data_IF_831756967313
#
_entry.id   IF_831756967313
#
_cell.length_a   1.000
_cell.length_b   1.000
_cell.length_c   1.000
_cell.angle_alpha   90.00
_cell.angle_beta   90.00
_cell.angle_gamma   90.00
#
_symmetry.space_group_name_H-M   'P 1'
#
loop_
_entity.id
_entity.type
_entity.pdbx_description
1 polymer ?
#
# COMPACT_ATOMS: atom_id res chain seq x y z
N UNK A 1 11.34 1.39 -6.57
CA UNK A 1 9.91 1.13 -7.51
C UNK A 1 9.79 0.36 -7.80
N UNK A 2 8.92 -0.44 -7.80
CA UNK A 2 8.41 -1.42 -8.32
C UNK A 2 8.21 -1.88 -9.41
N UNK A 3 9.74 -1.48 -10.78
CA UNK A 3 8.96 -1.07 -12.20
C UNK A 3 8.88 -2.39 -13.23
N UNK A 4 9.28 -3.70 -12.27
CA UNK A 4 8.49 -4.49 -12.75
C UNK A 4 7.17 -5.02 -13.39
N UNK A 5 5.95 -4.48 -11.80
CA UNK A 5 4.64 -4.16 -12.01
C UNK A 5 3.97 -3.39 -12.55
N UNK A 6 4.98 -2.79 -13.15
CA UNK A 6 4.25 -1.01 -14.07
C UNK A 6 4.97 -1.81 -15.69
N UNK A 7 6.21 -2.17 -15.80
CA UNK A 7 6.94 -2.50 -17.03
C UNK A 7 5.90 -4.40 -17.39
N UNK A 8 5.59 -4.94 -16.44
CA UNK A 8 4.64 -6.43 -17.03
C UNK A 8 3.58 -6.04 -17.41
N UNK A 9 3.22 -4.48 -17.53
CA UNK A 9 2.03 -4.48 -17.70
C UNK A 9 0.77 -4.93 -16.81
N UNK A 10 0.91 -5.27 -15.37
CA UNK A 10 -0.66 -5.32 -14.91
C UNK A 10 -1.16 -4.38 -14.47
N UNK A 11 -0.53 -3.08 -13.93
CA UNK A 11 -1.25 -1.73 -13.68
C UNK A 11 -1.54 -1.34 -14.98
N UNK A 12 -1.16 -1.69 -16.26
CA UNK A 12 -1.99 -0.94 -17.27
C UNK A 12 -2.83 -1.54 -17.72
N UNK A 13 -3.01 -3.21 -17.11
CA UNK A 13 -3.97 -3.80 -17.62
C UNK A 13 -5.09 -3.79 -16.93
N UNK A 14 -4.59 -3.54 -15.76
CA UNK A 14 -6.00 -3.31 -14.24
C UNK A 14 -6.57 -1.73 -15.12
N UNK A 15 -5.60 -0.63 -15.16
CA UNK A 15 -6.03 0.68 -15.49
C UNK A 15 -7.07 0.97 -16.78
N UNK A 16 -6.93 -0.23 -17.55
CA UNK A 16 -7.69 -0.67 -18.71
C UNK A 16 -8.83 -1.39 -18.56
N UNK A 17 -8.87 -2.29 -18.11
CA UNK A 17 -10.08 -3.35 -18.14
C UNK A 17 -10.91 -2.96 -16.97
N UNK A 18 -10.26 -2.35 -15.81
CA UNK A 18 -11.45 -1.65 -14.66
C UNK A 18 -11.37 -3.14 -13.61
N UNK A 19 -12.04 -2.85 -12.74
CA UNK A 19 -12.43 -3.76 -11.67
C UNK A 19 -11.13 -3.96 -10.36
N UNK A 20 -11.30 -5.12 -9.75
CA UNK A 20 -10.33 -5.14 -8.37
C UNK A 20 -9.00 -5.42 -8.43
N UNK A 21 -8.23 -5.49 -8.69
CA UNK A 21 -6.52 -5.45 -8.33
C UNK A 21 -5.99 -6.17 -7.30
N UNK A 22 -5.66 -7.27 -6.32
CA UNK A 22 -4.94 -7.65 -5.28
C UNK A 22 -3.96 -8.14 -5.33
N UNK A 23 -3.10 -7.30 -4.64
CA UNK A 23 -1.52 -7.43 -4.44
C UNK A 23 -1.42 -8.34 -3.48
N UNK A 24 -0.19 -9.13 -2.98
CA UNK A 24 -0.51 -9.82 -1.79
C UNK A 24 1.15 -10.06 -1.59
N UNK A 25 1.55 -10.34 -0.44
CA UNK A 25 3.02 -10.19 0.14
C UNK A 25 3.22 -10.98 1.14
N UNK A 26 4.22 -11.74 2.02
CA UNK A 26 4.63 -11.87 3.09
C UNK A 26 5.23 -10.82 3.91
N UNK A 27 4.86 -10.43 5.20
CA UNK A 27 5.75 -9.06 5.63
C UNK A 27 7.39 -9.13 5.31
N UNK A 28 8.59 -8.69 5.36
CA UNK A 28 9.48 -8.75 5.46
C UNK A 28 9.52 -8.35 6.90
N UNK A 29 10.30 -9.61 7.96
CA UNK A 29 10.37 -9.37 9.06
C UNK A 29 10.85 -7.89 9.71
N UNK A 30 10.56 -6.62 9.51
CA UNK A 30 11.52 -6.12 10.44
C UNK A 30 11.47 -6.15 11.89
N UNK A 31 12.41 -6.30 12.16
CA UNK A 31 13.15 -6.35 13.76
C UNK A 31 13.27 -5.06 14.24
N UNK A 32 11.85 -4.27 14.56
CA UNK A 32 11.85 -3.01 14.99
C UNK A 32 12.54 -3.17 16.08
N UNK A 33 13.77 -2.39 16.37
CA UNK A 33 14.38 -1.54 17.19
C UNK A 33 13.53 -0.53 16.97
N UNK A 34 13.13 0.10 18.44
CA UNK A 34 12.58 1.29 18.70
C UNK A 34 13.90 2.06 18.29
N UNK A 35 13.30 3.02 17.94
CA UNK A 35 14.08 4.28 16.95
C UNK A 35 14.46 5.22 18.15
N UNK A 36 14.22 4.85 19.63
CA UNK A 36 14.79 5.40 20.74
C UNK A 36 15.95 5.34 21.06
N UNK A 37 16.51 4.15 20.33
CA UNK A 37 17.83 3.57 20.78
C UNK A 37 19.42 3.79 19.82
N UNK A 38 18.61 5.04 18.66
CA UNK A 38 19.91 5.74 18.24
C UNK A 38 20.96 6.83 18.39
N UNK A 39 20.37 6.88 19.48
CA UNK A 39 21.25 8.56 20.12
C UNK A 39 22.65 7.89 21.00
N UNK A 40 23.39 6.51 20.69
CA UNK A 40 24.26 6.23 20.82
C UNK A 40 25.16 5.93 19.90
N UNK A 41 26.46 6.56 19.46
CA UNK A 41 27.42 6.05 18.52
C UNK A 41 27.76 5.19 18.39
N UNK A 42 27.52 4.24 18.15
CA UNK A 42 27.95 3.33 18.50
C UNK A 42 29.84 2.95 17.50
N UNK A 43 30.41 3.29 18.62
CA UNK A 43 31.84 3.11 18.50
C UNK A 43 32.23 1.54 17.50
N UNK A 44 32.31 1.52 16.79
CA UNK A 44 32.85 0.15 16.22
C UNK A 44 34.32 0.17 15.99
N UNK A 45 34.54 -0.80 16.52
CA UNK A 45 35.85 -0.64 17.00
C UNK A 45 36.14 -1.78 15.44
N UNK A 46 36.75 -1.11 14.84
CA UNK A 46 37.85 -1.95 13.63
C UNK A 46 38.88 -3.38 13.90
N UNK A 47 38.11 -4.40 13.92
CA UNK A 47 38.99 -5.64 13.94
C UNK A 47 38.46 -6.60 13.25
N UNK A 48 37.36 -6.99 12.79
CA UNK A 48 36.53 -7.93 12.17
C UNK A 48 35.64 -7.76 10.77
N UNK A 49 35.74 -8.18 9.83
CA UNK A 49 35.16 -8.22 8.69
C UNK A 49 33.56 -8.20 9.01
N UNK A 50 33.58 -9.38 10.15
CA UNK A 50 31.82 -9.46 10.52
C UNK A 50 31.20 -8.75 10.98
N UNK A 51 31.24 -7.36 11.73
CA UNK A 51 30.67 -6.39 11.96
C UNK A 51 30.42 -5.44 11.05
N UNK A 52 30.98 -5.23 9.65
CA UNK A 52 30.34 -4.29 8.43
C UNK A 52 29.79 -5.04 7.84
N UNK A 53 29.62 -6.31 7.44
CA UNK A 53 28.29 -7.14 7.73
C UNK A 53 26.95 -7.35 8.12
N UNK A 54 26.85 -6.76 9.48
CA UNK A 54 25.96 -6.35 10.11
C UNK A 54 25.52 -5.25 10.08
N UNK A 55 26.34 -4.29 9.89
CA UNK A 55 25.76 -2.79 9.77
C UNK A 55 25.10 -2.68 8.12
N UNK A 56 25.79 -3.19 7.37
CA UNK A 56 25.03 -3.56 5.83
C UNK A 56 23.68 -4.05 6.16
N UNK A 57 23.86 -5.55 6.62
CA UNK A 57 22.58 -6.04 6.61
C UNK A 57 21.48 -5.08 7.75
N UNK A 58 22.08 -4.37 8.83
CA UNK A 58 21.15 -3.71 9.15
C UNK A 58 20.33 -2.61 8.28
N UNK A 59 21.31 -2.30 7.68
CA UNK A 59 20.82 -0.60 6.70
C UNK A 59 20.03 -0.47 5.73
N UNK A 60 19.94 -2.10 5.60
CA UNK A 60 19.41 -2.78 4.25
C UNK A 60 17.98 -3.64 4.92
N UNK A 61 18.31 -4.04 6.23
CA UNK A 61 17.41 -4.29 6.65
C UNK A 61 16.15 -2.92 7.54
N UNK A 62 16.80 -1.87 7.04
CA UNK A 62 15.78 -0.90 6.75
C UNK A 62 15.03 -0.64 5.55
N UNK A 63 14.85 -1.37 4.65
CA UNK A 63 14.69 -1.52 3.22
C UNK A 63 13.06 -2.06 3.87
N UNK A 64 12.35 -0.81 4.27
CA UNK A 64 10.89 -0.66 3.79
C UNK A 64 9.94 -1.47 3.66
N UNK A 65 9.22 -2.14 4.27
CA UNK A 65 8.43 -3.36 3.61
C UNK A 65 7.58 -2.93 1.86
N UNK A 66 8.23 -3.93 0.89
CA UNK A 66 7.88 -3.89 0.01
C UNK A 66 6.68 -3.57 -0.70
N UNK A 67 6.10 -3.80 0.43
CA UNK A 67 4.25 -3.71 0.04
C UNK A 67 4.10 -2.11 0.23
N UNK A 68 4.39 -1.36 0.74
CA UNK A 68 4.57 -0.05 1.24
C UNK A 68 5.20 0.93 -0.15
N UNK A 69 6.17 0.35 -0.51
CA UNK A 69 6.85 1.31 -2.09
C UNK A 69 5.74 0.88 -3.09
N UNK A 70 4.70 -0.21 -2.89
CA UNK A 70 4.10 -1.04 -3.94
C UNK A 70 3.35 -0.39 -3.98
N UNK A 71 2.55 0.40 -2.94
CA UNK A 71 1.27 0.89 -3.13
C UNK A 71 1.44 2.27 -2.78
N UNK A 72 2.65 3.09 -2.85
CA UNK A 72 2.97 4.30 -3.14
C UNK A 72 3.66 4.46 -4.34
N UNK A 73 3.90 3.63 -4.99
CA UNK A 73 4.81 3.55 -6.37
C UNK A 73 3.01 3.80 -7.43
N UNK A 74 2.00 2.39 -7.11
CA UNK A 74 0.46 2.50 -7.81
C UNK A 74 0.28 4.02 -7.46
N UNK A 75 -0.16 4.63 -6.25
CA UNK A 75 -0.89 6.09 -6.14
C UNK A 75 0.17 7.14 -6.65
N UNK A 76 1.30 7.36 -6.71
CA UNK A 76 2.29 8.50 -7.60
C UNK A 76 1.76 8.36 -9.48
N UNK A 77 1.95 7.05 -9.48
CA UNK A 77 1.49 6.58 -11.05
C UNK A 77 -0.16 6.88 -11.08
N UNK A 78 -1.05 6.81 -10.21
CA UNK A 78 -2.73 7.08 -10.58
C UNK A 78 -2.17 9.07 -10.25
N UNK A 79 -1.81 9.34 -9.66
CA UNK A 79 -1.53 11.00 -9.12
C UNK A 79 -1.64 11.87 -10.60
N UNK A 80 -0.61 11.02 -11.11
CA UNK A 80 -0.06 11.71 -12.91
C UNK A 80 -1.33 11.60 -13.16
N UNK A 81 -1.92 10.62 -13.62
CA UNK A 81 -3.23 10.29 -14.37
C UNK A 81 -4.13 11.23 -13.96
N UNK A 82 -4.49 11.37 -12.35
CA UNK A 82 -5.67 12.53 -11.94
C UNK A 82 -4.83 13.99 -11.96
N UNK A 83 -3.88 14.26 -12.55
CA UNK A 83 -3.32 15.55 -12.59
C UNK A 83 -3.75 16.33 -14.32
N UNK A 84 -4.12 14.79 -14.71
CA UNK A 84 -4.54 15.77 -16.38
C UNK A 84 -5.62 16.09 -16.06
N UNK A 85 -6.86 16.13 -14.82
CA UNK A 85 -8.12 16.27 -14.98
C UNK A 85 -9.17 14.82 -15.32
N UNK A 86 -8.57 13.71 -15.67
CA UNK A 86 -9.35 12.78 -16.23
C UNK A 86 -10.03 11.45 -15.02
N UNK A 87 -9.31 11.88 -14.31
CA UNK A 87 -9.49 10.89 -13.31
C UNK A 87 -9.28 11.48 -11.63
N UNK A 88 -10.01 10.58 -10.46
CA UNK A 88 -9.76 11.05 -9.08
C UNK A 88 -9.48 9.69 -8.55
N UNK A 89 -9.04 10.13 -7.30
CA UNK A 89 -9.03 9.20 -6.45
C UNK A 89 -8.63 9.10 -5.03
N UNK A 90 -9.04 7.88 -4.21
CA UNK A 90 -8.74 8.15 -2.92
C UNK A 90 -8.21 6.66 -2.68
N UNK A 91 -7.42 7.14 -1.18
CA UNK A 91 -6.69 5.72 -0.64
C UNK A 91 -6.61 5.96 0.87
N UNK A 92 -6.27 4.56 1.21
CA UNK A 92 -6.25 4.29 2.66
C UNK A 92 -5.41 3.71 3.03
N UNK A 93 -4.60 3.75 4.36
CA UNK A 93 -3.46 2.63 4.66
C UNK A 93 -4.21 2.52 6.06
N UNK A 94 -4.43 1.24 6.20
CA UNK A 94 -4.51 0.47 7.51
C UNK A 94 -3.38 0.20 8.53
N UNK A 95 -3.11 0.67 9.52
CA UNK A 95 -2.37 0.54 10.44
C UNK A 95 -2.71 -0.07 12.04
N UNK A 96 -1.89 -1.19 12.23
CA UNK A 96 -2.58 -1.73 13.47
C UNK A 96 -2.32 -0.50 15.09
N UNK A 97 -1.54 -0.07 14.40
CA UNK A 97 -0.35 0.85 15.79
C UNK A 97 -1.52 2.41 15.54
N UNK A 98 -2.47 2.58 14.95
CA UNK A 98 -3.19 3.85 14.59
C UNK A 98 -4.81 3.71 14.77
N UNK A 99 -5.39 3.90 15.79
CA UNK A 99 -6.40 3.38 15.97
C UNK A 99 -7.91 4.30 15.29
N UNK A 100 -7.24 5.16 14.70
CA UNK A 100 -8.15 6.16 13.84
C UNK A 100 -7.40 5.31 12.47
N UNK A 101 -7.27 4.07 12.08
CA UNK A 101 -6.86 3.64 10.60
C UNK A 101 -6.81 2.24 10.87
N UNK A 102 -8.03 1.56 11.47
CA UNK A 102 -7.94 0.66 12.13
C UNK A 102 -9.94 -0.08 11.87
N UNK A 103 -10.93 0.77 11.11
CA UNK A 103 -12.05 0.23 11.67
C UNK A 103 -13.13 0.95 10.12
N UNK A 104 -13.87 0.21 9.66
CA UNK A 104 -14.78 0.50 8.32
C UNK A 104 -14.84 2.28 8.61
N UNK A 105 -15.32 2.52 9.79
CA UNK A 105 -15.99 3.66 10.20
C UNK A 105 -14.70 4.62 9.30
N UNK A 106 -13.51 4.52 9.87
CA UNK A 106 -12.25 5.33 9.87
C UNK A 106 -12.08 5.47 8.09
N UNK A 107 -11.69 4.39 7.15
CA UNK A 107 -11.89 4.13 6.09
C UNK A 107 -13.24 5.12 5.20
N UNK A 108 -14.24 4.71 5.81
CA UNK A 108 -15.47 5.84 4.64
C UNK A 108 -15.37 7.13 4.85
N UNK A 109 -14.69 7.91 5.98
CA UNK A 109 -14.37 9.03 6.13
C UNK A 109 -13.47 9.63 5.32
N UNK A 110 -12.43 8.57 5.29
CA UNK A 110 -11.32 9.02 4.79
C UNK A 110 -11.58 9.51 2.86
N UNK A 111 -12.12 8.39 2.86
CA UNK A 111 -12.81 7.83 1.22
C UNK A 111 -13.99 9.04 0.88
N UNK A 112 -14.82 9.18 1.63
CA UNK A 112 -15.50 10.22 1.25
C UNK A 112 -15.14 11.78 1.17
N UNK A 113 -13.69 12.06 1.87
CA UNK A 113 -13.67 13.21 1.98
C UNK A 113 -12.40 13.71 1.21
N UNK A 114 -11.75 12.53 0.90
CA UNK A 114 -11.14 12.54 -0.24
C UNK A 114 -11.71 12.75 -1.75
N UNK A 115 -12.44 12.25 -1.70
CA UNK A 115 -13.54 12.50 -2.89
C UNK A 115 -14.45 13.75 -3.38
N UNK A 116 -14.37 14.11 -1.87
CA UNK A 116 -15.20 15.67 -2.12
C UNK A 116 -14.42 16.82 -2.70
N UNK A 117 -13.31 16.49 -1.95
CA UNK A 117 -12.22 17.39 -2.04
C UNK A 117 -11.53 17.76 -3.83
N UNK A 118 -11.66 16.57 -4.74
CA UNK A 118 -11.16 16.62 -5.53
C UNK A 118 -12.28 16.60 -6.62
N UNK A 119 -13.19 16.40 -5.99
CA UNK A 119 -14.53 16.71 -6.99
C UNK A 119 -15.92 17.39 -6.98
N UNK A 120 -15.97 18.87 -6.93
CA UNK A 120 -17.30 19.60 -7.21
C UNK A 120 -18.27 18.60 -6.77
N UNK A 121 -19.14 17.60 -7.55
CA UNK A 121 -19.88 17.02 -7.47
C UNK A 121 -19.83 16.11 -6.20
N UNK A 122 -19.10 15.50 -5.84
CA UNK A 122 -18.82 15.06 -4.72
C UNK A 122 -19.02 15.94 -3.38
N UNK A 123 -18.71 16.44 -3.77
CA UNK A 123 -18.58 18.12 -2.49
C UNK A 123 -20.36 18.50 -2.30
N UNK A 124 -21.23 18.59 -3.50
CA UNK A 124 -22.52 18.77 -3.60
C UNK A 124 -23.18 17.47 -2.44
N UNK A 125 -22.76 16.34 -3.36
CA UNK A 125 -23.20 14.86 -2.74
C UNK A 125 -22.70 14.97 -0.74
N UNK A 126 -21.80 15.27 -0.16
CA UNK A 126 -21.35 15.48 1.02
C UNK A 126 -21.98 16.95 1.28
N UNK A 127 -21.91 17.54 1.12
CA UNK A 127 -22.79 18.84 1.77
C UNK A 127 -24.34 18.49 1.85
N UNK A 128 -25.22 17.63 1.00
CA UNK A 128 -26.35 17.53 1.22
C UNK A 128 -26.32 16.49 2.55
N UNK A 129 -25.85 15.64 2.61
CA UNK A 129 -25.56 14.70 3.50
C UNK A 129 -25.31 15.37 5.27
N UNK A 130 -24.36 16.50 5.25
CA UNK A 130 -24.40 17.35 6.06
C UNK A 130 -25.69 17.81 6.37
N UNK A 131 -26.22 18.63 5.31
CA UNK A 131 -27.64 19.17 5.92
C UNK A 131 -28.65 18.53 6.27
N UNK A 132 -28.69 17.08 5.94
CA UNK A 132 -29.41 16.69 6.48
C UNK A 132 -29.30 15.89 7.92
N UNK A 133 -28.22 16.53 8.09
CA UNK A 133 -27.84 15.85 9.59
C UNK A 133 -27.49 17.17 10.47
N UNK A 134 -28.16 17.91 10.01
CA UNK A 134 -28.37 19.32 11.38
C UNK A 134 -27.26 19.90 11.35
N UNK A 135 -26.49 20.07 9.66
CA UNK A 135 -25.58 20.87 9.73
C UNK A 135 -24.11 20.35 10.65
N UNK A 136 -23.87 18.82 10.56
CA UNK A 136 -22.97 18.19 11.03
C UNK A 136 -23.27 17.90 12.45
N UNK A 137 -24.27 18.20 13.40
CA UNK A 137 -24.41 18.32 14.91
C UNK A 137 -24.54 16.78 14.89
N UNK A 138 -25.08 16.22 13.84
CA UNK A 138 -25.45 14.51 13.99
C UNK A 138 -24.31 14.16 13.40
N UNK A 139 -23.47 13.03 13.33
CA UNK A 139 -22.65 12.24 12.66
C UNK A 139 -23.58 11.12 11.64
N UNK A 140 -23.17 11.56 10.63
CA UNK A 140 -23.87 10.36 10.03
C UNK A 140 -23.72 8.75 10.50
N UNK A 141 -24.29 7.85 10.14
CA UNK A 141 -24.19 6.46 10.32
C UNK A 141 -22.87 6.14 9.61
N UNK A 142 -22.72 4.68 9.81
CA UNK A 142 -21.94 4.07 8.42
C UNK A 142 -22.39 3.65 7.61
N UNK A 143 -24.04 3.34 7.54
CA UNK A 143 -24.64 2.85 6.34
C UNK A 143 -25.07 4.67 5.67
N UNK A 144 -25.12 5.29 5.61
CA UNK A 144 -25.11 6.81 5.79
C UNK A 144 -24.05 6.96 4.83
N UNK A 145 -23.06 6.88 5.29
CA UNK A 145 -21.61 6.95 5.18
C UNK A 145 -21.43 6.35 3.69
N UNK A 146 -21.70 4.91 3.90
CA UNK A 146 -21.53 3.74 2.37
C UNK A 146 -22.42 4.63 1.65
N UNK A 147 -23.98 4.69 1.68
CA UNK A 147 -24.46 5.37 0.40
C UNK A 147 -23.95 6.44 0.37
N UNK A 148 -23.73 7.41 0.65
CA UNK A 148 -22.48 8.91 0.78
C UNK A 148 -21.45 8.20 -0.42
N UNK A 149 -20.68 7.24 -0.23
CA UNK A 149 -19.74 6.78 -1.20
C UNK A 149 -19.94 6.66 -2.59
N UNK A 150 -21.38 5.45 -2.45
CA UNK A 150 -21.78 4.61 -3.52
C UNK A 150 -22.54 5.58 -4.37
N UNK A 151 -22.92 6.57 -3.78
CA UNK A 151 -23.51 7.76 -4.87
C UNK A 151 -22.33 9.02 -5.41
N UNK A 152 -20.91 9.22 -4.72
CA UNK A 152 -20.07 9.93 -5.27
C UNK A 152 -19.68 8.84 -6.38
N UNK A 153 -19.34 7.40 -6.05
CA UNK A 153 -18.50 6.70 -7.05
C UNK A 153 -19.50 6.58 -8.56
N UNK A 154 -21.37 6.59 -8.11
CA UNK A 154 -22.14 6.23 -9.43
C UNK A 154 -22.35 7.75 -10.24
N UNK A 155 -21.48 8.40 -9.47
CA UNK A 155 -21.59 10.26 -10.11
C UNK A 155 -20.77 10.51 -12.16
N UNK A 156 -21.42 10.14 -12.91
CA UNK A 156 -20.86 10.18 -14.31
C UNK A 156 -19.64 11.52 -14.43
N UNK A 157 -19.72 12.52 -13.64
CA UNK A 157 -18.67 13.42 -14.64
C UNK A 157 -17.39 13.39 -13.38
N UNK A 158 -16.97 12.27 -13.26
CA UNK A 158 -15.53 12.05 -12.87
C UNK A 158 -14.84 11.51 -13.39
N UNK A 159 -14.84 10.68 -14.70
CA UNK A 159 -14.66 9.74 -15.29
C UNK A 159 -13.80 8.48 -14.45
N UNK A 160 -12.26 8.71 -14.62
CA UNK A 160 -11.90 7.54 -13.53
C UNK A 160 -11.93 7.25 -12.11
N UNK A 161 -12.30 6.72 -11.13
CA UNK A 161 -12.30 6.84 -9.76
C UNK A 161 -11.47 5.46 -9.43
N UNK A 162 -10.03 6.12 -9.23
CA UNK A 162 -9.30 4.93 -8.18
C UNK A 162 -9.08 4.61 -6.72
N UNK A 163 -9.60 4.07 -6.13
CA UNK A 163 -9.73 3.17 -5.07
C UNK A 163 -8.42 2.66 -4.36
N UNK A 164 -7.15 2.91 -3.41
CA UNK A 164 -6.46 1.83 -2.77
C UNK A 164 -6.25 2.08 -1.71
N UNK A 165 -6.39 0.74 -1.20
CA UNK A 165 -6.74 0.64 -0.18
C UNK A 165 -5.15 -0.71 0.25
N UNK A 166 -4.78 -0.01 1.22
CA UNK A 166 -3.26 -0.33 1.79
C UNK A 166 -3.33 -1.19 3.11
N UNK A 167 -2.21 -2.49 2.94
CA UNK A 167 -2.65 -3.00 4.25
C UNK A 167 -3.84 -3.52 4.93
N UNK A 168 -4.32 -4.09 4.06
CA UNK A 168 -5.98 -4.75 4.61
C UNK A 168 -5.80 -5.38 6.08
N UNK A 169 -4.85 -6.33 6.17
CA UNK A 169 -4.32 -7.16 6.54
C UNK A 169 -4.00 -6.37 7.76
N UNK A 170 -3.55 -5.25 8.14
CA UNK A 170 -3.63 -4.27 9.58
C UNK A 170 -5.02 -3.67 10.07
N UNK A 171 -5.80 -4.14 9.46
CA UNK A 171 -7.29 -4.08 10.10
C UNK A 171 -7.63 -5.10 11.23
N UNK A 172 -8.13 -5.14 12.64
CA UNK A 172 -8.37 -5.94 13.58
C UNK A 172 -9.31 -7.17 12.79
N UNK A 173 -9.04 -8.22 13.22
CA UNK A 173 -9.93 -9.46 13.00
C UNK A 173 -10.67 -9.76 14.04
N UNK A 174 -9.88 -9.57 15.18
CA UNK A 174 -10.56 -10.46 16.51
C UNK A 174 -11.18 -9.48 17.67
N UNK A 175 -11.68 -8.30 17.22
CA UNK A 175 -12.08 -7.02 18.19
C UNK A 175 -13.35 -6.83 17.42
N UNK A 176 -14.57 -6.74 18.48
CA UNK A 176 -15.66 -6.46 17.94
C UNK A 176 -16.69 -7.85 17.20
N UNK A 177 -18.27 -7.44 17.33
CA UNK A 177 -18.93 -8.07 16.60
C UNK A 177 -20.00 -7.50 15.42
N UNK A 178 -19.98 -7.37 14.24
CA UNK A 178 -18.56 -7.97 13.49
C UNK A 178 -17.50 -7.40 13.55
N UNK A 179 -16.06 -8.52 13.28
CA UNK A 179 -14.92 -7.21 13.61
C UNK A 179 -14.93 -6.49 12.69
N UNK A 180 -13.63 -5.85 12.68
CA UNK A 180 -13.50 -4.35 11.61
C UNK A 180 -12.93 -4.84 10.61
N UNK A 181 -12.16 -5.98 10.70
CA UNK A 181 -11.83 -6.44 9.33
C UNK A 181 -12.82 -7.17 8.45
N UNK A 182 -13.98 -7.91 8.92
CA UNK A 182 -15.09 -8.41 7.82
C UNK A 182 -15.75 -7.37 7.77
N UNK A 183 -15.94 -5.97 8.33
CA UNK A 183 -16.75 -4.96 7.70
C UNK A 183 -15.92 -4.31 6.59
N UNK A 184 -14.83 -3.96 6.38
CA UNK A 184 -13.94 -3.63 5.06
C UNK A 184 -13.85 -4.81 4.56
N UNK A 185 -13.56 -5.75 4.88
CA UNK A 185 -14.13 -6.77 3.16
C UNK A 185 -15.58 -7.04 3.14
N UNK A 186 -16.54 -6.77 3.46
CA UNK A 186 -17.57 -6.53 3.23
C UNK A 186 -17.86 -5.49 2.28
N UNK A 187 -17.59 -4.32 2.57
CA UNK A 187 -17.73 -2.83 1.89
C UNK A 187 -16.77 -2.87 0.79
N UNK A 188 -15.57 -3.84 0.72
CA UNK A 188 -14.93 -4.20 -0.17
C UNK A 188 -15.50 -5.09 -1.19
N UNK A 189 -16.57 -5.60 -1.04
CA UNK A 189 -17.40 -6.39 -1.63
C UNK A 189 -18.31 -6.18 -2.77
N UNK A 190 -19.03 -5.03 -1.67
CA UNK A 190 -20.13 -4.26 -1.96
C UNK A 190 -19.61 -3.80 -3.19
N UNK A 191 -18.51 -2.86 -3.07
CA UNK A 191 -17.56 -1.57 -3.81
C UNK A 191 -17.51 -2.32 -5.05
N UNK A 192 -17.27 -3.97 -5.29
CA UNK A 192 -17.01 -4.38 -6.50
C UNK A 192 -18.34 -4.79 -7.32
N UNK A 193 -19.17 -5.04 -6.13
CA UNK A 193 -20.55 -5.61 -7.10
C UNK A 193 -21.46 -4.64 -7.63
N UNK A 194 -21.05 -3.47 -7.38
CA UNK A 194 -21.00 -2.45 -8.01
C UNK A 194 -21.16 -2.49 -9.79
N UNK A 195 -20.49 -2.96 -10.40
CA UNK A 195 -19.46 -2.83 -11.46
C UNK A 195 -19.44 -1.97 -12.50
N UNK A 196 -18.95 -0.70 -11.62
CA UNK A 196 -19.23 0.57 -12.33
C UNK A 196 -17.77 0.29 -13.15
N UNK A 197 -17.92 1.04 -14.79
CA UNK A 197 -16.95 0.77 -15.90
C UNK A 197 -15.81 1.58 -15.33
N UNK A 198 -15.65 2.67 -14.09
CA UNK A 198 -15.04 3.40 -14.45
C UNK A 198 -14.42 3.82 -12.91
N UNK A 199 -14.48 2.40 -12.35
CA UNK A 199 -14.44 2.14 -10.56
C UNK A 199 -13.09 1.34 -11.09
N UNK A 200 -12.06 2.08 -10.44
CA UNK A 200 -10.98 1.02 -10.10
C UNK A 200 -10.00 0.65 -8.94
N UNK A 201 -10.27 -0.42 -7.91
CA UNK A 201 -9.91 -0.63 -6.67
C UNK A 201 -8.66 -1.14 -6.79
N UNK A 202 -8.03 -1.16 -6.04
CA UNK A 202 -6.57 -1.39 -5.64
C UNK A 202 -6.23 -1.99 -3.86
N UNK A 203 -6.15 -3.56 -4.01
CA UNK A 203 -5.59 -3.42 -2.30
C UNK A 203 -4.56 -4.07 -2.00
N UNK A 204 -3.99 -3.76 -1.31
CA UNK A 204 -2.59 -4.70 -0.49
C UNK A 204 -2.97 -5.11 0.62
N UNK A 205 -2.21 -6.58 0.82
CA UNK A 205 -2.58 -7.43 2.14
C UNK A 205 -1.68 -8.16 1.95
N UNK A 206 -1.07 -9.32 3.69
CA UNK A 206 -0.93 -10.56 3.28
C UNK A 206 -1.62 -11.27 2.92
N UNK A 207 -1.29 -12.58 2.65
CA UNK A 207 -2.27 -13.98 2.28
C UNK A 207 -2.87 -13.91 3.75
N UNK A 208 -3.63 -13.72 4.33
CA UNK A 208 -4.03 -14.05 5.52
C UNK A 208 -5.52 -14.95 4.88
N UNK A 209 -5.29 -16.12 5.69
CA UNK A 209 -6.65 -16.94 4.88
C UNK A 209 -7.83 -16.40 5.03
N UNK A 210 -8.62 -15.53 6.02
CA UNK A 210 -9.62 -14.57 5.61
C UNK A 210 -9.85 -13.52 4.37
N UNK A 211 -8.59 -12.88 4.25
CA UNK A 211 -8.71 -11.82 3.57
C UNK A 211 -8.35 -12.93 1.59
N UNK A 212 -7.75 -14.18 2.03
CA UNK A 212 -7.62 -14.57 0.37
C UNK A 212 -9.03 -14.96 -0.20
N UNK A 213 -9.54 -15.90 1.77
CA UNK A 213 -11.20 -16.36 0.93
C UNK A 213 -11.99 -15.78 0.04
N UNK A 214 -12.13 -13.93 0.84
CA UNK A 214 -12.87 -12.84 0.00
C UNK A 214 -11.95 -12.27 -0.82
N UNK A 215 -10.99 -11.98 -0.87
CA UNK A 215 -10.40 -10.77 -1.80
C UNK A 215 -9.71 -11.47 -3.43
N UNK A 216 -9.67 -12.80 -3.18
CA UNK A 216 -9.24 -13.85 -4.26
C UNK A 216 -10.48 -14.16 -5.39
N UNK A 217 -11.35 -14.29 -5.08
CA UNK A 217 -12.65 -14.53 -5.50
C UNK A 217 -12.96 -13.35 -6.38
N UNK A 218 -12.98 -12.05 -6.08
CA UNK A 218 -13.27 -10.90 -6.24
C UNK A 218 -12.35 -10.48 -7.29
N UNK A 219 -10.75 -10.70 -7.14
CA UNK A 219 -9.97 -9.99 -8.08
C UNK A 219 -10.24 -10.05 -9.03
N UNK A 220 -10.28 -10.05 -10.54
CA UNK A 220 -9.93 -9.68 -11.89
C UNK A 220 -8.26 -9.89 -12.02
N UNK A 221 -7.19 -9.59 -10.96
CA UNK A 221 -6.08 -9.92 -11.12
C UNK A 221 -5.77 -10.28 -9.46
N UNK A 222 -4.88 -11.69 -9.37
CA UNK A 222 -4.34 -11.67 -8.17
C UNK A 222 -2.68 -11.47 -8.42
N UNK A 223 -1.72 -10.99 -7.74
CA UNK A 223 -0.29 -10.88 -7.65
C UNK A 223 -0.06 -11.40 -6.33
N UNK A 224 1.32 -12.04 -6.28
CA UNK A 224 1.55 -12.09 -5.85
C UNK A 224 3.42 -11.86 -5.70
N UNK A 225 3.72 -10.92 -4.76
CA UNK A 225 4.72 -10.43 -4.65
C UNK A 225 6.21 -11.24 -4.75
N UNK A 226 5.86 -12.52 -4.30
CA UNK A 226 6.94 -13.34 -3.75
C UNK A 226 7.28 -14.08 -4.93
N UNK A 227 6.28 -14.63 -6.58
CA UNK A 227 6.32 -15.30 -7.56
C UNK A 227 6.81 -15.10 -8.59
N UNK A 228 6.88 -13.43 -8.43
CA UNK A 228 7.20 -12.34 -9.75
C UNK A 228 8.58 -12.23 -9.92
N UNK A 229 8.78 -12.64 -11.35
CA UNK A 229 10.54 -13.12 -11.53
C UNK A 229 11.00 -11.45 -11.43
N UNK A 230 10.12 -10.75 -11.88
CA UNK A 230 10.50 -9.19 -11.92
C UNK A 230 11.07 -7.99 -10.64
N UNK A 231 10.24 -9.02 -9.78
CA UNK A 231 10.89 -8.75 -8.22
C UNK A 231 12.04 -9.05 -7.84
N UNK A 232 12.98 -10.04 -7.69
CA UNK A 232 13.92 -10.66 -7.69
C UNK A 232 14.90 -9.55 -8.63
N UNK A 233 14.79 -9.37 -10.06
CA UNK A 233 15.18 -8.26 -10.47
C UNK A 233 15.30 -7.09 -9.87
N UNK A 234 14.46 -6.40 -9.47
CA UNK A 234 14.34 -5.19 -8.72
C UNK A 234 15.40 -5.30 -7.22
N UNK A 235 15.05 -5.98 -6.97
CA UNK A 235 15.77 -6.18 -5.46
C UNK A 235 16.83 -5.87 -5.88
N UNK A 236 17.78 -6.88 -6.95
CA UNK A 236 19.01 -7.06 -7.12
C UNK A 236 19.30 -5.30 -7.60
N UNK A 237 19.00 -5.20 -8.48
CA UNK A 237 19.08 -3.54 -9.36
C UNK A 237 19.36 -2.53 -8.18
N UNK A 238 18.05 -2.63 -7.15
CA UNK A 238 17.93 -1.47 -5.58
C UNK A 238 19.35 -1.96 -5.20
N UNK A 239 19.71 -3.01 -4.14
CA UNK A 239 21.12 -3.63 -3.56
C UNK A 239 22.18 -2.70 -4.21
N UNK A 240 22.49 -3.58 -5.82
CA UNK A 240 23.46 -2.94 -6.58
C UNK A 240 23.53 -1.34 -6.79
N UNK A 241 22.21 -0.66 -7.08
CA UNK A 241 22.57 0.95 -6.69
C UNK A 241 23.06 1.16 -5.21
N UNK A 242 22.60 0.79 -4.04
CA UNK A 242 22.69 1.36 -2.83
C UNK A 242 24.45 1.24 -2.83
N UNK A 243 25.08 -0.20 -2.82
CA UNK A 243 26.25 -0.82 -2.90
C UNK A 243 27.21 0.12 -3.57
N UNK A 244 27.06 0.55 -4.97
CA UNK A 244 28.16 1.10 -5.68
C UNK A 244 27.62 2.76 -5.68
N UNK A 245 26.45 3.13 -5.07
CA UNK A 245 26.27 4.43 -4.65
C UNK A 245 27.45 5.14 -4.04
N UNK A 246 27.95 6.22 -4.22
CA UNK A 246 29.26 7.43 -3.49
C UNK A 246 28.38 7.94 -2.39
N UNK A 247 27.16 7.66 -1.93
CA UNK A 247 26.59 8.29 -0.97
C UNK A 247 27.14 7.58 0.48
N UNK A 248 27.86 6.44 0.49
CA UNK A 248 28.18 5.93 1.66
C UNK A 248 29.44 6.04 1.92
N UNK A 249 29.90 6.57 2.96
CA UNK A 249 31.40 6.72 2.84
C UNK A 249 32.27 5.47 3.38
N UNK A 250 31.40 4.86 3.93
CA UNK A 250 31.57 3.30 4.31
C UNK A 250 31.48 2.67 3.31
N UNK A 251 30.57 2.25 2.70
CA UNK A 251 30.78 1.33 1.39
C UNK A 251 31.45 2.21 -0.08
N UNK A 252 32.50 3.06 -0.05
CA UNK A 252 33.41 3.54 -0.77
C UNK A 252 34.74 2.57 -0.50
N UNK A 253 34.92 2.22 0.69
CA UNK A 253 36.27 1.19 0.90
C UNK A 253 36.36 0.10 0.59
N UNK A 254 34.97 -0.01 0.44
CA UNK A 254 35.08 -2.01 0.33
C UNK A 254 35.10 -2.32 -1.11
N UNK A 255 36.28 -3.28 -0.87
CA UNK A 255 36.56 -4.14 -2.08
C UNK A 255 35.40 -4.16 -3.36
N UNK A 256 35.95 -4.62 -4.59
CA UNK A 256 34.96 -4.95 -5.43
C UNK A 256 34.09 -6.30 -4.90
N UNK A 257 34.95 -7.41 -4.85
CA UNK A 257 34.83 -8.47 -4.17
C UNK A 257 33.77 -8.48 -2.85
N UNK A 258 33.89 -8.23 -1.78
CA UNK A 258 32.71 -8.17 -0.75
C UNK A 258 31.94 -7.11 -1.36
N UNK A 259 32.35 -6.52 -2.18
CA UNK A 259 30.97 -5.55 -3.03
C UNK A 259 29.63 -6.77 -3.71
N UNK A 260 30.47 -7.61 -4.41
CA UNK A 260 29.68 -8.28 -4.98
C UNK A 260 28.91 -9.62 -4.15
N UNK A 261 30.16 -10.25 -3.10
CA UNK A 261 29.45 -10.99 -2.58
C UNK A 261 28.13 -10.53 -1.18
N UNK A 262 28.07 -9.36 -1.03
CA UNK A 262 27.23 -8.56 -0.49
C UNK A 262 25.79 -8.73 -1.22
N UNK A 263 25.89 -8.25 -2.27
CA UNK A 263 24.78 -7.92 -3.57
C UNK A 263 24.26 -9.77 -4.08
N UNK A 264 24.88 -10.58 -3.91
CA UNK A 264 25.03 -11.87 -3.92
C UNK A 264 24.31 -12.48 -2.96
N UNK A 265 24.75 -12.40 -1.75
CA UNK A 265 23.82 -12.89 -0.29
C UNK A 265 22.71 -12.12 -0.10
N UNK A 266 22.55 -10.55 -0.59
CA UNK A 266 21.38 -10.05 -0.40
C UNK A 266 20.27 -10.69 -1.00
N UNK A 267 20.56 -10.74 -2.23
CA UNK A 267 19.27 -10.94 -3.54
C UNK A 267 19.11 -12.23 -3.00
N UNK A 268 19.88 -13.34 -2.69
CA UNK A 268 19.41 -14.81 -2.65
C UNK A 268 18.53 -14.96 -0.97
N UNK A 269 18.53 -14.15 -0.52
CA UNK A 269 17.92 -13.80 1.11
C UNK A 269 16.83 -13.23 0.47
N UNK A 270 16.87 -12.28 0.14
CA UNK A 270 15.47 -11.51 -0.20
C UNK A 270 14.56 -12.55 -0.94
N UNK A 271 14.78 -13.74 -1.36
CA UNK A 271 13.73 -14.87 -2.01
C UNK A 271 13.22 -15.42 -0.84
N UNK A 272 13.34 -15.51 0.55
CA UNK A 272 12.71 -16.21 1.61
C UNK A 272 12.18 -15.29 2.40
N UNK A 273 11.96 -13.94 2.29
CA UNK A 273 11.97 -12.83 3.46
C UNK A 273 10.30 -12.21 3.33
#
# INVERSE_FOLDING_TARGET
MAIWLFQGGIVIEWKTSGSFLWIYGKRAFLLLFPASDFRQPVIIVAGSGKSVIWFVVLSLLYVVPYLFFTSSSIIQDIIAVCETGSAIMAYFYFDFRDLSKQTCHDLLRSLVFQLSTDSSPCCEILHRVYKEHKDGTQQPSDNTSKECLKAMLRHPAHGQVFLVLDALDECPDTSGLPPPRSEVLQLVKELVDLRLPDLYICATSRPEVDLRAVLQPLAFRSVSLHDESGQKSDIANYIQNIVNSSSSAAMRRWKADDKNLVIETLTERADGM
#
